data_IF_216194518118
#
_entry.id   IF_216194518118
#
_cell.length_a   1.000
_cell.length_b   1.000
_cell.length_c   1.000
_cell.angle_alpha   90.00
_cell.angle_beta   90.00
_cell.angle_gamma   90.00
#
_symmetry.space_group_name_H-M   'P 1'
#
loop_
_entity.id
_entity.type
_entity.pdbx_description
1 polymer ?
#
# COMPACT_ATOMS: atom_id res chain seq x y z
N UNK A 1 13.86 19.57 -3.44
CA UNK A 1 13.10 20.76 -4.58
C UNK A 1 12.37 19.89 -5.37
N UNK A 2 10.70 19.64 -4.99
CA UNK A 2 9.84 19.31 -6.15
C UNK A 2 10.05 19.53 -7.59
N UNK A 3 10.30 19.05 -8.41
CA UNK A 3 10.10 19.20 -9.65
C UNK A 3 8.92 18.54 -10.29
N UNK A 4 8.09 18.67 -9.97
CA UNK A 4 6.89 17.87 -10.47
C UNK A 4 5.70 18.60 -9.64
N UNK A 5 4.47 18.94 -10.58
CA UNK A 5 3.30 19.45 -10.28
C UNK A 5 2.38 18.62 -9.74
N UNK A 6 2.89 17.69 -9.79
CA UNK A 6 1.89 16.10 -8.68
C UNK A 6 2.72 15.33 -8.22
N UNK A 7 2.26 14.76 -6.88
CA UNK A 7 2.89 14.09 -5.75
C UNK A 7 2.25 12.88 -5.54
N UNK A 8 2.76 11.99 -4.65
CA UNK A 8 1.56 10.92 -4.35
C UNK A 8 1.25 10.83 -2.71
N UNK A 9 0.61 10.42 -2.56
CA UNK A 9 -0.03 10.72 -0.78
C UNK A 9 -0.87 9.62 -1.02
N UNK A 10 -0.27 8.81 0.17
CA UNK A 10 -1.12 7.57 0.69
C UNK A 10 -2.87 7.85 0.92
N UNK A 11 -3.67 6.79 -0.05
CA UNK A 11 -5.00 7.36 -0.22
C UNK A 11 -5.41 7.23 1.13
N UNK A 12 -5.22 6.51 2.06
CA UNK A 12 -6.18 6.91 3.44
C UNK A 12 -6.08 8.39 3.69
N UNK A 13 -4.97 9.17 3.01
CA UNK A 13 -5.23 10.99 3.71
C UNK A 13 -6.21 11.57 2.73
N UNK A 14 -6.44 10.51 1.23
CA UNK A 14 -6.95 11.19 0.25
C UNK A 14 -8.98 11.58 1.00
N UNK A 15 -9.13 10.24 1.27
CA UNK A 15 -10.64 9.96 1.93
C UNK A 15 -11.17 11.12 2.83
N UNK A 16 -12.92 11.92 2.13
CA UNK A 16 -12.89 13.27 2.45
C UNK A 16 -14.55 12.78 2.78
N UNK A 17 -15.55 13.90 3.11
CA UNK A 17 -16.48 13.67 2.71
C UNK A 17 -17.88 13.84 1.83
N UNK A 18 -16.57 13.93 0.54
CA UNK A 18 -17.56 14.35 -0.65
C UNK A 18 -17.15 13.48 -1.63
N UNK A 19 -16.06 13.07 -2.23
CA UNK A 19 -15.50 12.18 -3.54
C UNK A 19 -15.26 10.95 -3.13
N UNK A 20 -14.23 10.88 -1.98
CA UNK A 20 -13.86 9.78 -1.62
C UNK A 20 -13.95 9.25 -0.29
N UNK A 21 -14.40 8.23 -0.27
CA UNK A 21 -14.86 7.50 0.75
C UNK A 21 -14.04 6.10 0.83
N UNK A 22 -14.29 5.32 2.04
CA UNK A 22 -13.62 3.88 2.03
C UNK A 22 -15.20 2.75 1.82
N UNK A 23 -15.07 2.35 1.13
CA UNK A 23 -15.88 1.10 0.12
C UNK A 23 -16.11 0.11 1.42
N UNK A 24 -17.21 -0.01 2.28
CA UNK A 24 -18.08 -0.45 3.41
C UNK A 24 -18.91 -1.75 2.84
N UNK A 25 -19.13 -1.77 1.59
CA UNK A 25 -19.86 -2.34 0.84
C UNK A 25 -19.18 -3.69 0.30
N UNK A 26 -17.90 -3.70 0.47
CA UNK A 26 -16.90 -4.77 -0.24
C UNK A 26 -17.31 -6.27 0.61
N UNK A 27 -18.04 -7.24 -0.38
CA UNK A 27 -17.95 -8.59 0.42
C UNK A 27 -16.72 -9.12 0.42
N UNK A 28 -15.47 -9.45 -0.14
CA UNK A 28 -14.53 -10.06 -0.76
C UNK A 28 -13.73 -9.82 -1.22
N UNK A 29 -12.14 -9.83 -0.88
CA UNK A 29 -10.92 -8.85 -1.47
C UNK A 29 -10.18 -10.13 -2.28
N UNK A 30 -9.97 -10.05 -3.17
CA UNK A 30 -8.43 -11.30 -3.83
C UNK A 30 -7.18 -10.34 -3.43
N UNK A 31 -6.14 -10.74 -3.11
CA UNK A 31 -4.58 -10.52 -2.62
C UNK A 31 -4.00 -10.91 -3.59
N UNK A 32 -3.35 -9.93 -4.47
CA UNK A 32 -2.05 -10.90 -5.52
C UNK A 32 -0.85 -9.79 -4.92
N UNK A 33 0.37 -10.46 -4.27
CA UNK A 33 1.69 -9.99 -4.51
C UNK A 33 2.03 -10.26 -5.32
N UNK A 34 2.38 -8.91 -5.75
CA UNK A 34 3.55 -8.59 -6.91
C UNK A 34 4.70 -7.81 -6.25
N UNK A 35 5.56 -8.82 -6.66
CA UNK A 35 7.18 -8.04 -6.38
C UNK A 35 8.41 -7.33 -7.62
N UNK A 36 9.06 -6.60 -7.52
CA UNK A 36 9.70 -5.93 -8.10
C UNK A 36 11.51 -6.12 -7.71
N UNK A 37 11.67 -6.03 -8.15
CA UNK A 37 13.29 -5.95 -7.96
C UNK A 37 14.06 -4.65 -7.52
N UNK A 38 13.33 -3.48 -8.18
CA UNK A 38 13.07 -2.09 -7.13
C UNK A 38 12.17 -1.40 -6.87
N UNK A 39 12.07 0.09 -6.55
CA UNK A 39 10.71 0.48 -6.22
C UNK A 39 10.20 1.20 -7.25
N UNK A 40 9.47 0.57 -7.69
CA UNK A 40 8.24 1.08 -9.00
C UNK A 40 7.08 1.79 -8.55
N UNK A 41 6.65 2.86 -9.60
CA UNK A 41 5.44 3.37 -9.44
C UNK A 41 4.39 2.53 -10.76
N UNK A 42 3.31 2.13 -10.40
CA UNK A 42 2.69 1.18 -11.48
C UNK A 42 1.24 1.94 -11.28
N UNK A 43 0.18 1.77 -12.79
CA UNK A 43 -0.76 2.12 -12.54
C UNK A 43 -1.92 1.21 -12.07
N UNK A 44 -2.99 1.35 -10.98
CA UNK A 44 -3.65 0.50 -10.25
C UNK A 44 -5.25 1.19 -10.41
N UNK A 45 -6.21 0.83 -11.37
CA UNK A 45 -7.68 1.24 -11.32
C UNK A 45 -7.10 2.76 -12.08
N UNK A 46 -6.49 2.55 -13.20
CA UNK A 46 -6.27 4.41 -13.69
C UNK A 46 -5.24 5.22 -12.58
N UNK A 47 -4.66 4.98 -11.59
CA UNK A 47 -4.24 5.91 -10.47
C UNK A 47 -2.30 5.29 -10.47
N UNK A 48 -1.43 6.59 -10.12
CA UNK A 48 -0.22 6.11 -10.04
C UNK A 48 -0.49 5.72 -8.43
N UNK A 49 0.24 4.40 -8.34
CA UNK A 49 0.57 3.92 -7.01
C UNK A 49 1.86 3.03 -6.70
N UNK A 50 2.73 3.43 -5.79
CA UNK A 50 4.20 3.20 -5.15
C UNK A 50 3.96 1.68 -4.76
N UNK A 51 4.92 0.57 -4.93
CA UNK A 51 4.89 -0.93 -4.57
C UNK A 51 5.77 -0.47 -3.59
N UNK A 52 5.29 -1.23 -2.85
CA UNK A 52 5.98 -1.08 -1.23
C UNK A 52 7.37 -1.34 -1.41
N UNK A 53 8.10 -0.87 -0.28
CA UNK A 53 9.73 -1.13 -0.17
C UNK A 53 10.45 -1.33 1.23
N UNK A 54 10.57 -3.06 1.58
CA UNK A 54 9.97 -3.20 2.92
C UNK A 54 11.42 -2.95 3.26
N UNK A 55 12.41 -2.33 3.03
CA UNK A 55 14.30 -2.16 3.25
C UNK A 55 14.23 -0.53 3.47
N UNK A 56 13.75 0.22 2.56
CA UNK A 56 14.30 1.57 3.67
C UNK A 56 13.41 2.25 4.64
N UNK A 57 14.41 2.86 5.54
CA UNK A 57 14.18 3.71 6.68
C UNK A 57 13.06 4.90 5.86
N UNK A 58 11.72 3.90 6.14
CA UNK A 58 10.07 5.11 6.16
C UNK A 58 10.22 5.48 7.60
N UNK A 59 9.83 6.73 7.39
CA UNK A 59 9.15 7.30 8.70
C UNK A 59 8.27 5.90 9.66
N UNK A 60 8.40 6.53 10.96
CA UNK A 60 7.54 5.15 11.27
C UNK A 60 6.37 5.23 11.48
N UNK A 61 5.63 4.94 9.69
CA UNK A 61 4.58 3.88 9.89
C UNK A 61 4.59 2.93 10.70
N UNK A 62 3.09 2.86 11.94
CA UNK A 62 3.48 2.29 13.31
C UNK A 62 2.96 0.23 12.42
N UNK A 63 3.97 -0.30 12.65
CA UNK A 63 3.68 -1.55 12.34
C UNK A 63 3.41 -2.56 11.20
N UNK A 64 4.63 -2.53 10.29
CA UNK A 64 5.19 -3.93 9.21
C UNK A 64 5.99 -4.03 9.53
N UNK A 65 6.94 -5.43 9.92
CA UNK A 65 8.14 -5.74 10.57
C UNK A 65 8.76 -6.62 9.67
N UNK A 66 9.90 -5.76 8.75
CA UNK A 66 10.64 -6.29 7.77
C UNK A 66 9.75 -7.97 7.35
N UNK A 67 10.31 -7.48 5.79
CA UNK A 67 9.75 -8.70 4.37
C UNK A 67 10.31 -9.84 4.82
N UNK A 68 11.11 -10.35 5.53
CA UNK A 68 12.05 -12.03 5.22
C UNK A 68 11.21 -13.05 6.81
N UNK A 69 11.06 -12.05 8.00
CA UNK A 69 10.29 -12.78 8.99
C UNK A 69 8.37 -12.84 8.26
N UNK A 70 8.76 -11.78 8.31
CA UNK A 70 6.85 -11.46 7.59
C UNK A 70 6.08 -12.51 7.37
N UNK A 71 6.85 -13.15 5.93
CA UNK A 71 5.91 -13.89 5.14
C UNK A 71 5.12 -15.31 5.60
N UNK A 72 6.07 -15.74 6.88
CA UNK A 72 5.13 -16.62 7.76
C UNK A 72 4.18 -16.24 8.85
N UNK A 73 3.98 -14.70 9.34
CA UNK A 73 3.22 -14.27 10.06
C UNK A 73 1.79 -14.06 9.58
N UNK A 74 1.78 -13.48 8.08
CA UNK A 74 0.59 -13.57 7.57
C UNK A 74 -0.22 -14.77 6.99
N UNK A 75 0.33 -16.27 6.92
CA UNK A 75 -0.30 -17.58 6.72
C UNK A 75 -1.04 -17.58 8.00
N UNK A 76 -0.79 -17.72 9.22
CA UNK A 76 -1.30 -17.72 10.73
C UNK A 76 -2.91 -16.97 10.80
N UNK A 77 -2.62 -15.30 10.64
CA UNK A 77 -3.74 -14.90 11.03
C UNK A 77 -4.95 -14.89 9.55
N UNK A 78 -5.02 -15.43 8.54
CA UNK A 78 -5.78 -15.56 7.52
C UNK A 78 -6.87 -16.84 7.88
N UNK A 79 -6.34 -18.01 8.98
CA UNK A 79 -6.92 -19.22 9.32
C UNK A 79 -7.88 -19.27 10.56
N UNK A 80 -7.33 -17.99 11.34
CA UNK A 80 -8.30 -18.11 12.30
C UNK A 80 -9.49 -17.27 11.84
#
# INVERSE_FOLDING_TARGET
>A
MFGSNEALAAALHLVNASTIAVAHDVSSITYIHLMFDRLEVICADGFATESFSPGAPTLPAHGFASARPLLRSWETSMMA
#
